data_IF_028947307061
#
_entry.id   IF_028947307061
#
_cell.length_a   1.000
_cell.length_b   1.000
_cell.length_c   1.000
_cell.angle_alpha   90.00
_cell.angle_beta   90.00
_cell.angle_gamma   90.00
#
_symmetry.space_group_name_H-M   'P 1'
#
loop_
_entity.id
_entity.type
_entity.pdbx_description
1 polymer ?
#
# COMPACT_ATOMS: atom_id res chain seq x y z
N UNK A 1 -15.07 -3.41 -11.03
CA UNK A 1 -14.78 -2.42 -9.88
C UNK A 1 -15.57 -2.02 -9.20
N UNK A 2 -15.68 -1.50 -7.66
CA UNK A 2 -16.61 -1.33 -6.84
C UNK A 2 -16.77 0.19 -6.22
N UNK A 3 -15.28 0.82 -6.52
CA UNK A 3 -15.00 1.82 -6.23
C UNK A 3 -14.52 3.06 -7.60
N UNK A 4 -14.96 4.07 -7.33
CA UNK A 4 -14.39 5.23 -7.93
C UNK A 4 -14.06 6.51 -7.77
N UNK A 5 -12.87 7.56 -8.06
CA UNK A 5 -12.71 8.73 -7.87
C UNK A 5 -12.91 9.88 -9.13
N UNK A 6 -13.50 11.05 -8.80
CA UNK A 6 -13.99 12.02 -9.96
C UNK A 6 -12.40 12.19 -10.97
N UNK A 7 -11.18 12.73 -10.42
CA UNK A 7 -10.19 13.05 -11.04
C UNK A 7 -8.67 12.76 -10.29
N UNK A 8 -7.79 12.74 -11.29
CA UNK A 8 -6.69 11.87 -10.96
C UNK A 8 -5.72 12.67 -9.87
N UNK A 9 -6.26 13.57 -9.37
CA UNK A 9 -5.62 14.32 -8.37
C UNK A 9 -6.27 13.66 -6.84
N UNK A 10 -7.85 13.52 -7.03
CA UNK A 10 -8.29 12.86 -5.97
C UNK A 10 -7.62 11.56 -5.48
N UNK A 11 -7.15 11.90 -3.97
CA UNK A 11 -6.90 10.96 -3.41
C UNK A 11 -8.33 10.04 -2.78
N UNK A 12 -9.08 10.07 -2.41
CA UNK A 12 -10.49 10.01 -1.90
C UNK A 12 -10.79 8.88 -2.94
N UNK A 13 -11.26 7.45 -2.75
CA UNK A 13 -12.38 6.78 -3.06
C UNK A 13 -13.66 6.41 -3.00
N UNK A 14 -14.46 6.53 -3.54
CA UNK A 14 -15.91 6.19 -3.30
C UNK A 14 -17.15 5.15 -3.55
N UNK A 15 -17.52 4.05 -3.30
CA UNK A 15 -18.11 2.93 -3.58
C UNK A 15 -19.08 3.79 -4.41
N UNK A 16 -19.34 3.04 -5.29
CA UNK A 16 -20.19 3.49 -7.00
C UNK A 16 -21.72 3.03 -6.80
N UNK A 17 -21.89 4.77 -6.19
CA UNK A 17 -23.60 4.72 -5.87
C UNK A 17 -23.99 5.35 -6.62
N UNK A 18 -25.46 5.62 -6.67
CA UNK A 18 -26.07 6.34 -8.10
C UNK A 18 -26.09 7.84 -7.03
N UNK A 19 -27.06 7.64 -5.97
CA UNK A 19 -27.42 9.16 -5.28
C UNK A 19 -26.15 10.11 -5.20
N UNK A 20 -24.86 9.43 -4.72
CA UNK A 20 -23.92 10.07 -4.41
C UNK A 20 -22.99 10.61 -5.87
N UNK A 21 -22.64 9.74 -6.97
CA UNK A 21 -22.56 10.11 -7.78
C UNK A 21 -23.25 11.76 -8.51
N UNK A 22 -24.68 11.38 -8.41
CA UNK A 22 -25.40 12.70 -9.06
C UNK A 22 -25.12 13.90 -8.26
N UNK A 23 -24.73 13.85 -6.76
CA UNK A 23 -24.56 14.85 -5.63
C UNK A 23 -23.72 15.74 -5.97
N UNK A 24 -22.49 14.87 -6.74
CA UNK A 24 -20.88 15.46 -6.64
C UNK A 24 -20.90 15.84 -7.96
N UNK A 25 -21.15 15.28 -9.33
CA UNK A 25 -21.53 15.37 -10.17
C UNK A 25 -22.51 16.21 -11.07
N UNK A 26 -23.17 16.92 -10.39
CA UNK A 26 -24.72 17.50 -10.81
C UNK A 26 -25.22 16.79 -11.77
N UNK A 27 -24.79 15.39 -12.72
CA UNK A 27 -24.95 15.39 -13.97
C UNK A 27 -24.76 16.02 -14.77
N UNK A 28 -23.58 16.53 -14.67
CA UNK A 28 -22.62 17.66 -15.75
C UNK A 28 -21.68 17.07 -16.48
N UNK A 29 -21.69 17.41 -17.55
CA UNK A 29 -20.02 17.19 -18.14
C UNK A 29 -18.73 17.58 -17.13
N UNK A 30 -17.48 16.41 -17.55
CA UNK A 30 -17.69 15.80 -18.15
C UNK A 30 -17.69 14.56 -17.58
N UNK A 31 -18.34 14.59 -16.63
CA UNK A 31 -18.59 12.91 -15.72
C UNK A 31 -19.83 12.31 -16.76
N UNK A 32 -21.10 13.02 -17.46
CA UNK A 32 -22.17 12.32 -17.96
C UNK A 32 -21.67 12.53 -19.67
N UNK A 33 -21.13 12.02 -20.76
CA UNK A 33 -20.73 12.04 -22.18
C UNK A 33 -21.67 11.54 -22.72
N UNK A 34 -21.73 11.76 -23.99
CA UNK A 34 -22.72 10.97 -24.81
C UNK A 34 -22.28 9.89 -24.99
N UNK A 35 -23.03 8.44 -24.55
CA UNK A 35 -22.41 6.87 -24.79
C UNK A 35 -22.74 6.81 -25.94
N UNK A 36 -23.01 5.09 -26.38
CA UNK A 36 -23.74 3.92 -27.44
C UNK A 36 -25.29 4.60 -27.58
N UNK A 37 -25.73 4.10 -28.59
CA UNK A 37 -26.97 4.52 -28.74
C UNK A 37 -27.63 6.12 -27.95
N UNK A 38 -27.13 7.10 -28.09
CA UNK A 38 -27.97 7.56 -28.11
C UNK A 38 -27.69 7.82 -26.28
N UNK A 39 -27.69 7.11 -25.63
CA UNK A 39 -27.53 7.16 -24.50
C UNK A 39 -26.59 7.97 -23.42
N UNK A 40 -26.68 8.36 -22.20
CA UNK A 40 -25.46 8.64 -21.49
C UNK A 40 -24.80 8.20 -21.05
N UNK A 41 -23.41 8.03 -21.07
CA UNK A 41 -22.23 7.14 -20.12
C UNK A 41 -21.70 8.67 -19.17
N UNK A 42 -21.67 7.47 -17.85
CA UNK A 42 -20.99 7.64 -16.98
C UNK A 42 -19.65 7.50 -16.38
N UNK A 43 -18.73 8.47 -16.69
CA UNK A 43 -17.18 8.30 -16.62
C UNK A 43 -16.87 8.91 -15.05
N UNK A 44 -15.54 8.30 -14.72
CA UNK A 44 -15.07 8.22 -13.04
C UNK A 44 -13.19 8.44 -13.98
N UNK A 45 -12.86 8.05 -12.69
CA UNK A 45 -11.54 7.33 -12.56
C UNK A 45 -11.06 6.16 -11.86
N UNK A 46 -10.73 5.35 -12.02
CA UNK A 46 -10.04 4.80 -11.09
C UNK A 46 -9.04 4.88 -10.26
N UNK A 47 -8.95 4.66 -9.24
CA UNK A 47 -8.63 5.53 -7.99
C UNK A 47 -7.31 4.38 -7.53
N UNK A 48 -6.96 3.05 -8.37
CA UNK A 48 -5.72 2.59 -8.42
C UNK A 48 -5.17 2.90 -9.37
N UNK A 49 -4.90 3.28 -10.92
CA UNK A 49 -4.41 3.13 -11.75
C UNK A 49 -4.32 4.75 -12.73
N UNK A 50 -5.39 5.29 -12.44
CA UNK A 50 -5.41 6.88 -12.69
C UNK A 50 -6.29 6.84 -14.07
N UNK A 51 -6.30 5.79 -14.60
CA UNK A 51 -7.30 5.32 -16.21
C UNK A 51 -8.74 5.51 -16.07
N UNK A 52 -9.28 5.67 -17.35
CA UNK A 52 -10.71 6.57 -17.10
C UNK A 52 -11.16 5.32 -17.34
N UNK A 53 -12.56 4.93 -16.48
CA UNK A 53 -13.60 4.28 -16.46
C UNK A 53 -15.07 4.30 -16.40
N UNK A 54 -15.67 3.79 -17.03
CA UNK A 54 -17.53 3.75 -17.04
C UNK A 54 -17.80 3.25 -15.98
N UNK A 55 -19.05 3.61 -15.29
CA UNK A 55 -19.91 3.01 -14.38
C UNK A 55 -20.96 2.58 -14.92
N UNK A 56 -21.09 1.00 -15.02
CA UNK A 56 -21.75 0.23 -15.93
C UNK A 56 -23.11 -0.01 -14.66
N UNK A 57 -24.09 0.47 -15.34
CA UNK A 57 -25.62 -0.16 -14.30
C UNK A 57 -25.56 1.36 -13.15
N UNK A 58 -24.99 2.37 -13.25
CA UNK A 58 -25.29 2.77 -12.29
C UNK A 58 -26.93 3.55 -12.60
N UNK A 59 -27.94 3.61 -13.50
CA UNK A 59 -29.08 3.58 -13.38
C UNK A 59 -30.11 2.95 -13.82
N UNK A 60 -29.61 1.17 -14.59
CA UNK A 60 -30.21 0.58 -15.73
C UNK A 60 -28.91 -0.65 -15.32
N UNK A 61 -29.06 -2.06 -14.01
CA UNK A 61 -28.33 -2.85 -14.56
C UNK A 61 -28.81 -3.89 -15.20
N UNK A 62 -27.21 -4.18 -16.10
CA UNK A 62 -27.38 -5.22 -16.76
C UNK A 62 -27.88 -6.63 -16.56
N UNK A 63 -28.42 -7.70 -17.52
CA UNK A 63 -29.09 -8.85 -16.55
C UNK A 63 -27.79 -9.33 -16.35
N UNK A 64 -28.48 -10.53 -15.24
CA UNK A 64 -27.36 -10.87 -13.98
C UNK A 64 -26.39 -10.26 -13.32
N UNK A 65 -26.61 -8.60 -13.48
CA UNK A 65 -25.58 -8.04 -12.65
C UNK A 65 -26.19 -7.47 -11.16
N UNK A 66 -25.73 -7.71 -10.17
CA UNK A 66 -26.32 -7.27 -9.05
C UNK A 66 -26.08 -6.06 -8.29
N UNK A 67 -24.84 -5.27 -8.85
CA UNK A 67 -24.10 -4.05 -8.42
C UNK A 67 -23.77 -3.31 -9.47
N UNK A 68 -24.10 -1.76 -9.72
CA UNK A 68 -23.12 -1.37 -10.53
C UNK A 68 -22.01 -1.16 -10.73
N UNK A 69 -21.02 -1.21 -11.49
CA UNK A 69 -19.22 -1.47 -11.31
C UNK A 69 -18.80 -0.41 -12.20
N UNK A 70 -17.36 -0.17 -11.90
CA UNK A 70 -16.43 0.53 -12.89
C UNK A 70 -15.88 -0.53 -13.80
N UNK A 71 -16.20 -0.33 -15.07
CA UNK A 71 -15.75 -0.71 -16.07
C UNK A 71 -14.35 0.34 -16.50
N UNK A 72 -12.39 -0.34 -16.98
CA UNK A 72 -12.06 0.25 -17.35
C UNK A 72 -12.50 0.95 -18.89
N UNK A 73 -12.19 2.16 -19.23
CA UNK A 73 -12.67 2.72 -20.76
C UNK A 73 -11.27 2.05 -21.28
N UNK A 74 -11.57 1.63 -23.01
CA UNK A 74 -10.64 1.29 -23.77
C UNK A 74 -9.34 2.35 -24.35
N UNK A 75 -9.58 3.96 -24.45
CA UNK A 75 -9.34 5.05 -24.68
C UNK A 75 -9.07 6.08 -23.59
N UNK A 76 -8.62 7.11 -23.79
CA UNK A 76 -8.94 8.32 -23.18
C UNK A 76 -10.02 9.28 -23.04
N UNK A 77 -10.91 9.71 -22.25
CA UNK A 77 -11.99 10.22 -22.41
C UNK A 77 -11.87 11.40 -22.35
N UNK A 78 -11.75 12.23 -22.55
CA UNK A 78 -11.78 13.99 -22.80
C UNK A 78 -12.78 14.40 -21.31
N UNK A 79 -11.82 15.48 -20.48
CA UNK A 79 -12.17 15.95 -19.57
C UNK A 79 -11.98 15.09 -17.98
N UNK A 80 -11.83 13.96 -18.46
CA UNK A 80 -11.62 12.59 -17.33
C UNK A 80 -10.35 12.35 -16.68
N UNK A 81 -9.62 11.60 -17.82
CA UNK A 81 -8.37 10.89 -17.57
C UNK A 81 -8.04 10.31 -19.05
N UNK A 82 -6.51 10.65 -19.23
CA UNK A 82 -5.83 10.01 -20.38
C UNK A 82 -5.64 8.41 -20.27
N UNK A 83 -5.75 7.76 -21.12
CA UNK A 83 -5.26 6.20 -21.07
C UNK A 83 -4.09 5.81 -20.54
N UNK A 84 -3.80 4.80 -19.96
CA UNK A 84 -2.31 4.05 -20.07
C UNK A 84 -2.72 2.82 -19.96
N UNK A 85 -2.56 2.23 -21.02
CA UNK A 85 -1.88 0.84 -21.28
C UNK A 85 -1.27 -0.08 -20.43
N UNK A 86 -0.30 0.25 -19.92
CA UNK A 86 0.65 -0.47 -18.89
C UNK A 86 0.10 -0.48 -17.47
N UNK A 87 -0.47 0.86 -17.12
CA UNK A 87 -0.69 1.03 -15.75
C UNK A 87 -2.63 0.28 -15.71
N UNK A 88 -3.36 -0.09 -16.55
CA UNK A 88 -4.51 -0.35 -16.52
C UNK A 88 -4.52 -1.78 -16.57
N UNK A 89 -2.75 -2.45 -17.25
CA UNK A 89 -2.96 -4.33 -17.59
C UNK A 89 -2.21 -4.65 -16.21
N UNK A 90 -1.51 -3.22 -15.20
CA UNK A 90 -1.22 -3.97 -14.08
C UNK A 90 -2.34 -3.11 -13.10
N UNK A 91 -3.41 -2.98 -13.11
CA UNK A 91 -4.23 -2.80 -12.27
C UNK A 91 -4.78 -3.96 -11.96
N UNK A 92 -4.69 -4.02 -10.64
CA UNK A 92 -5.93 -5.00 -10.02
C UNK A 92 -7.18 -5.29 -10.06
N UNK A 93 -8.33 -4.32 -10.59
CA UNK A 93 -9.49 -4.11 -10.75
C UNK A 93 -9.25 -3.93 -12.76
N UNK A 94 -8.69 -4.01 -12.98
CA UNK A 94 -8.69 -4.37 -14.53
C UNK A 94 -8.37 -5.99 -14.54
N UNK A 95 -7.10 -6.42 -14.25
CA UNK A 95 -6.95 -8.22 -14.44
C UNK A 95 -6.51 -8.92 -12.92
N UNK A 96 -7.06 -8.49 -12.08
CA UNK A 96 -6.26 -9.33 -10.99
C UNK A 96 -5.48 -11.04 -10.94
N UNK A 97 -4.37 -10.39 -10.71
CA UNK A 97 -3.66 -11.59 -10.74
C UNK A 97 -2.18 -11.47 -9.55
N UNK A 98 -1.52 -12.33 -10.13
CA UNK A 98 -0.51 -12.61 -8.74
C UNK A 98 0.70 -12.14 -9.72
N UNK A 99 1.30 -11.08 -9.16
CA UNK A 99 2.62 -10.27 -9.49
C UNK A 99 4.35 -11.14 -9.00
N UNK A 100 5.12 -11.26 -9.31
CA UNK A 100 6.52 -11.62 -8.72
C UNK A 100 7.01 -10.53 -8.51
N UNK A 101 7.75 -10.35 -7.60
CA UNK A 101 8.66 -9.38 -6.69
C UNK A 101 9.49 -9.03 -7.25
N UNK A 102 9.69 -9.53 -8.36
CA UNK A 102 10.92 -8.79 -9.57
C UNK A 102 10.18 -7.76 -10.95
N UNK A 103 8.94 -8.00 -11.04
CA UNK A 103 8.33 -7.60 -11.64
C UNK A 103 8.53 -5.78 -11.74
N UNK A 104 8.64 -4.98 -12.90
CA UNK A 104 8.48 -3.77 -12.78
C UNK A 104 7.78 -3.75 -14.10
N UNK A 105 7.70 -2.11 -13.39
CA UNK A 105 6.81 -1.28 -15.11
C UNK A 105 7.81 -0.57 -15.74
N UNK A 106 7.44 -0.68 -17.32
CA UNK A 106 8.61 0.11 -17.60
C UNK A 106 9.07 1.41 -17.60
N UNK A 107 7.98 2.45 -17.32
CA UNK A 107 8.28 3.81 -17.18
C UNK A 107 8.23 4.04 -15.91
N UNK A 108 8.88 5.02 -15.41
CA UNK A 108 8.19 6.11 -14.52
C UNK A 108 7.42 7.25 -14.40
N UNK A 109 7.04 7.65 -15.61
CA UNK A 109 6.49 8.88 -15.67
C UNK A 109 4.96 7.95 -15.20
N UNK A 110 3.95 9.09 -15.08
CA UNK A 110 2.51 8.95 -14.28
C UNK A 110 2.39 7.81 -12.81
N UNK A 111 1.65 6.81 -12.96
CA UNK A 111 1.82 6.33 -11.83
C UNK A 111 2.62 6.06 -10.84
N UNK A 112 3.45 5.14 -11.04
CA UNK A 112 5.15 4.85 -10.75
C UNK A 112 5.36 6.66 -10.12
N UNK A 113 6.04 7.76 -10.99
CA UNK A 113 6.10 8.64 -9.94
C UNK A 113 5.09 9.29 -9.39
N UNK A 114 3.99 8.92 -8.96
CA UNK A 114 3.15 9.49 -8.29
C UNK A 114 2.73 8.57 -7.03
N UNK A 115 3.33 7.32 -7.37
CA UNK A 115 3.41 6.33 -6.24
C UNK A 115 4.35 7.05 -5.38
N UNK A 116 5.60 7.36 -5.44
CA UNK A 116 6.84 7.83 -5.12
C UNK A 116 7.03 9.13 -4.38
N UNK A 117 6.05 9.89 -5.14
CA UNK A 117 5.86 11.29 -4.61
C UNK A 117 5.09 10.99 -3.11
N UNK A 118 3.81 10.16 -3.72
CA UNK A 118 2.70 10.12 -1.92
C UNK A 118 3.42 9.55 -1.25
N UNK A 119 4.60 8.52 -1.64
CA UNK A 119 5.50 7.96 -0.35
C UNK A 119 6.01 9.01 0.37
N UNK A 120 6.63 9.82 -0.40
CA UNK A 120 7.37 10.60 0.38
C UNK A 120 7.09 11.47 1.39
N UNK A 121 5.61 11.82 0.83
CA UNK A 121 4.79 13.31 1.29
C UNK A 121 3.99 13.18 2.73
N UNK A 122 3.95 11.61 2.76
CA UNK A 122 2.89 11.21 3.30
C UNK A 122 4.04 9.78 4.37
N UNK A 123 4.78 9.75 4.33
CA UNK A 123 6.09 8.80 4.98
C UNK A 123 5.41 8.94 6.28
N UNK A 124 5.24 9.21 7.00
CA UNK A 124 4.69 9.45 8.56
C UNK A 124 3.63 8.88 8.71
N UNK A 125 2.68 9.03 7.75
CA UNK A 125 1.40 8.04 7.95
C UNK A 125 1.80 6.54 7.48
N UNK A 126 2.23 6.50 6.62
CA UNK A 126 2.68 5.32 5.95
C UNK A 126 3.38 4.30 7.21
N UNK A 127 4.66 4.84 7.97
CA UNK A 127 4.96 4.42 9.13
C UNK A 127 3.90 4.21 10.04
N UNK A 128 2.99 5.06 10.41
CA UNK A 128 1.96 5.09 11.26
C UNK A 128 1.16 3.53 10.67
N UNK A 129 0.75 3.29 9.45
CA UNK A 129 -0.20 2.32 9.27
C UNK A 129 0.85 0.87 10.05
N UNK A 130 1.91 0.70 9.49
CA UNK A 130 3.20 -0.32 9.53
C UNK A 130 2.75 -0.15 11.24
N UNK A 131 3.17 0.61 12.02
CA UNK A 131 3.98 0.34 13.65
C UNK A 131 2.47 0.18 13.58
N UNK A 132 0.89 0.36 13.27
CA UNK A 132 -0.37 -0.36 14.33
C UNK A 132 -1.04 -1.72 13.82
N UNK A 133 -0.26 -1.85 12.63
CA UNK A 133 -0.54 -3.54 12.03
C UNK A 133 0.59 -4.19 13.05
N UNK A 134 1.60 -4.00 12.74
CA UNK A 134 3.09 -4.90 13.35
C UNK A 134 3.30 -4.54 14.74
N UNK A 135 2.62 -3.71 15.76
CA UNK A 135 2.70 -3.55 17.02
C UNK A 135 4.42 -3.14 16.98
N UNK A 136 4.96 -3.12 16.06
CA UNK A 136 6.62 -2.79 16.00
C UNK A 136 6.95 -1.19 15.71
N UNK A 137 7.19 -0.95 16.36
CA UNK A 137 7.60 0.85 16.47
C UNK A 137 9.42 0.69 15.90
N UNK A 138 9.42 1.73 14.68
CA UNK A 138 11.08 1.57 14.42
C UNK A 138 11.67 2.72 14.71
N UNK A 139 13.15 2.34 14.94
CA UNK A 139 14.34 3.23 14.85
C UNK A 139 14.40 4.34 13.86
N UNK A 140 14.75 5.51 13.32
CA UNK A 140 15.23 6.33 12.34
C UNK A 140 16.04 5.54 11.86
N UNK A 141 16.79 4.75 11.92
CA UNK A 141 17.82 3.95 11.16
C UNK A 141 17.38 2.90 11.03
N UNK A 142 16.41 2.07 11.58
CA UNK A 142 15.34 1.05 10.43
C UNK A 142 14.90 1.68 9.02
N UNK A 143 14.00 2.84 9.57
CA UNK A 143 13.39 3.76 8.19
C UNK A 143 13.85 3.45 7.37
N UNK A 144 15.24 4.61 7.87
CA UNK A 144 16.21 4.90 6.89
C UNK A 144 17.03 3.79 5.71
N UNK A 145 17.05 2.48 6.41
CA UNK A 145 17.82 1.19 5.69
C UNK A 145 16.07 1.10 5.06
N UNK A 146 15.18 1.08 5.37
CA UNK A 146 13.51 0.27 4.54
C UNK A 146 13.92 1.43 3.29
N UNK A 147 13.75 3.11 3.02
CA UNK A 147 13.90 3.27 2.11
C UNK A 147 15.40 3.10 1.22
N UNK A 148 16.13 3.15 1.59
CA UNK A 148 17.62 2.89 1.01
C UNK A 148 17.06 1.06 0.25
N UNK A 149 16.37 0.20 0.86
CA UNK A 149 16.48 -1.17 0.11
C UNK A 149 15.21 -0.41 -1.24
N UNK A 150 13.92 -0.06 -0.56
CA UNK A 150 12.95 0.56 -1.78
C UNK A 150 13.37 0.50 -2.67
N UNK A 151 14.31 1.85 -2.54
CA UNK A 151 14.86 2.52 -3.77
C UNK A 151 16.07 1.49 -4.71
N UNK A 152 17.02 1.14 -3.79
CA UNK A 152 17.49 -0.09 -4.32
C UNK A 152 16.52 -0.74 -5.48
N UNK A 153 16.05 -1.57 -4.63
CA UNK A 153 14.98 -2.57 -5.76
C UNK A 153 13.79 -1.69 -6.56
N UNK A 154 13.83 -0.67 -6.56
CA UNK A 154 12.88 0.52 -6.89
C UNK A 154 11.35 0.10 -7.16
N UNK A 155 11.31 0.03 -5.75
CA UNK A 155 9.60 -0.63 -5.22
C UNK A 155 8.54 0.30 -5.78
N UNK A 156 8.86 1.54 -6.54
CA UNK A 156 7.71 2.29 -7.13
C UNK A 156 7.64 1.98 -8.28
N UNK A 157 8.44 0.98 -8.75
CA UNK A 157 8.13 0.41 -10.11
C UNK A 157 7.61 -0.88 -9.93
N UNK A 158 7.15 -1.50 -8.77
CA UNK A 158 6.90 -3.07 -8.46
C UNK A 158 5.17 -2.85 -9.73
N UNK A 159 5.51 -4.30 -9.74
CA UNK A 159 3.83 -4.11 -10.56
C UNK A 159 2.59 -4.38 -10.07
N UNK A 160 2.84 -4.80 -9.13
CA UNK A 160 1.59 -4.72 -8.24
C UNK A 160 1.18 -3.40 -6.95
N UNK A 161 1.95 -2.51 -7.32
CA UNK A 161 2.29 -1.07 -6.83
C UNK A 161 1.09 -0.22 -7.22
N UNK A 162 0.09 -0.04 -6.83
CA UNK A 162 -0.84 1.25 -6.77
C UNK A 162 -0.73 2.16 -5.83
N UNK A 163 -1.78 2.94 -6.34
CA UNK A 163 -2.34 4.68 -5.59
C UNK A 163 -2.04 3.88 -3.97
N UNK A 164 -3.63 3.00 -4.14
CA UNK A 164 -4.69 2.44 -3.05
C UNK A 164 -3.27 1.82 -1.69
N UNK A 165 -1.99 1.41 -2.22
CA UNK A 165 -1.31 0.32 -1.34
C UNK A 165 -0.05 0.54 -0.90
N UNK A 166 0.18 1.96 -1.47
CA UNK A 166 1.24 2.22 -0.99
C UNK A 166 2.27 2.02 0.31
N UNK A 167 1.45 1.90 2.17
CA UNK A 167 2.16 2.05 2.87
C UNK A 167 2.56 0.36 2.92
N UNK A 168 1.99 -0.57 2.22
CA UNK A 168 2.20 -2.24 2.19
C UNK A 168 2.96 -2.28 1.29
N UNK A 169 3.09 -1.90 0.14
CA UNK A 169 4.02 -2.09 -0.83
C UNK A 169 5.28 -1.82 -0.86
N UNK A 170 5.61 -0.27 0.00
CA UNK A 170 6.74 -0.22 0.90
C UNK A 170 7.23 -1.01 1.67
N UNK A 171 6.44 -1.48 2.55
CA UNK A 171 6.65 -2.46 3.35
C UNK A 171 7.69 -3.83 2.68
N UNK A 172 6.76 -4.84 1.57
CA UNK A 172 7.04 -5.63 0.58
C UNK A 172 8.65 -5.43 0.05
N UNK A 173 8.58 -4.41 0.10
CA UNK A 173 9.93 -3.69 -0.86
C UNK A 173 10.88 -3.45 -0.12
N UNK A 174 10.49 -3.21 0.76
CA UNK A 174 12.04 -2.86 1.65
C UNK A 174 12.87 -3.90 2.35
N UNK A 175 12.34 -5.46 1.90
CA UNK A 175 13.34 -6.60 2.45
C UNK A 175 13.44 -6.66 4.41
N UNK A 176 14.38 -7.54 4.47
CA UNK A 176 14.20 -7.60 5.85
C UNK A 176 14.98 -6.91 6.98
N UNK A 177 14.10 -6.35 7.75
CA UNK A 177 14.76 -5.44 8.83
C UNK A 177 15.24 -6.03 9.82
N UNK A 178 16.24 -5.54 10.53
CA UNK A 178 16.34 -6.08 11.87
C UNK A 178 15.38 -5.75 12.93
N UNK A 179 15.22 -6.62 13.82
CA UNK A 179 14.55 -5.84 14.93
C UNK A 179 15.31 -5.82 16.57
N UNK A 180 16.37 -6.26 16.27
CA UNK A 180 17.91 -5.88 17.20
C UNK A 180 16.79 -4.45 17.69
N UNK A 181 16.97 -3.84 19.12
CA UNK A 181 16.55 -2.47 19.58
C UNK A 181 15.47 -2.07 19.19
N UNK A 182 14.55 -2.55 18.41
CA UNK A 182 13.02 -1.88 18.21
C UNK A 182 12.27 -2.48 19.32
N UNK A 183 11.23 -1.49 19.57
CA UNK A 183 10.17 -1.73 20.20
C UNK A 183 9.03 -2.27 19.54
N UNK A 184 9.03 -3.46 20.72
CA UNK A 184 7.61 -4.48 20.13
C UNK A 184 6.80 -5.06 21.35
N UNK A 185 6.30 -4.74 22.35
CA UNK A 185 5.79 -4.83 23.47
C UNK A 185 4.13 -4.43 23.24
N UNK A 186 3.94 -4.14 22.00
CA UNK A 186 2.50 -4.11 21.51
C UNK A 186 1.74 -5.45 20.75
N UNK A 187 2.62 -6.21 20.43
CA UNK A 187 2.74 -7.42 20.25
C UNK A 187 1.97 -8.77 20.77
N UNK A 188 1.44 -8.81 21.44
CA UNK A 188 1.85 -9.93 22.44
C UNK A 188 2.14 -11.19 21.90
N UNK A 189 1.73 -11.91 20.89
CA UNK A 189 1.89 -12.83 19.99
C UNK A 189 3.35 -13.03 19.41
N UNK A 190 3.83 -11.80 19.03
CA UNK A 190 5.43 -12.05 18.79
C UNK A 190 6.42 -12.21 19.94
N UNK A 191 5.74 -11.13 21.15
CA UNK A 191 6.33 -11.04 22.46
C UNK A 191 6.22 -12.53 22.57
N UNK A 192 5.47 -13.40 22.86
CA UNK A 192 5.11 -14.47 23.42
C UNK A 192 5.88 -15.75 22.52
N UNK A 193 5.86 -15.40 20.88
CA UNK A 193 6.86 -16.26 20.00
C UNK A 193 8.67 -15.84 20.40
N UNK A 194 8.91 -14.87 20.19
CA UNK A 194 9.99 -15.06 21.16
C UNK A 194 10.85 -15.20 22.24
N UNK A 195 9.68 -14.96 23.15
CA UNK A 195 10.49 -15.49 24.73
C UNK A 195 10.53 -16.93 24.74
N UNK A 196 9.84 -17.87 23.85
CA UNK A 196 9.71 -19.27 23.70
C UNK A 196 10.67 -19.73 23.15
N UNK A 197 11.04 -19.09 21.68
CA UNK A 197 11.76 -19.92 20.68
C UNK A 197 12.89 -18.98 20.63
N UNK A 198 13.34 -17.74 21.24
CA UNK A 198 14.40 -17.11 20.97
C UNK A 198 15.22 -17.09 22.37
N UNK A 199 16.12 -17.82 22.63
CA UNK A 199 16.60 -17.92 24.04
C UNK A 199 17.70 -16.94 24.35
N UNK A 200 18.33 -16.05 23.52
CA UNK A 200 19.24 -14.68 23.58
C UNK A 200 18.85 -13.50 23.57
N UNK A 201 17.56 -13.46 23.72
CA UNK A 201 16.47 -12.33 23.46
C UNK A 201 15.80 -12.49 24.76
N UNK A 202 15.26 -11.07 24.96
CA UNK A 202 14.42 -10.49 26.09
C UNK A 202 13.56 -9.20 25.59
N UNK A 203 12.36 -8.66 25.85
CA UNK A 203 11.11 -7.64 26.02
C UNK A 203 12.09 -6.83 26.85
N UNK A 204 12.49 -5.93 27.34
CA UNK A 204 13.03 -5.11 28.44
C UNK A 204 11.56 -4.59 28.78
N UNK A 205 11.67 -3.74 29.87
CA UNK A 205 10.61 -2.92 30.85
C UNK A 205 9.98 -1.90 29.85
N UNK A 206 10.74 -1.11 29.26
CA UNK A 206 10.97 -0.29 28.17
C UNK A 206 9.72 -0.74 26.74
N UNK A 207 9.37 -2.11 26.44
CA UNK A 207 9.42 -3.60 25.66
C UNK A 207 9.95 -3.40 24.19
N UNK A 208 11.31 -3.10 24.39
CA UNK A 208 12.38 -3.20 23.67
C UNK A 208 13.30 -4.17 23.55
N UNK A 209 13.58 -5.02 21.91
CA UNK A 209 13.96 -5.96 21.83
C UNK A 209 15.40 -6.23 22.32
N UNK A 210 15.75 -7.08 23.09
CA UNK A 210 17.04 -6.61 23.71
C UNK A 210 18.39 -8.08 23.64
N UNK A 211 19.26 -8.04 24.03
CA UNK A 211 20.22 -9.23 24.30
C UNK A 211 19.81 -9.44 25.99
N UNK A 212 19.52 -10.41 26.55
CA UNK A 212 19.25 -11.46 27.68
C UNK A 212 20.47 -11.28 28.39
N UNK A 213 20.24 -10.55 29.57
CA UNK A 213 21.60 -10.69 30.10
C UNK A 213 21.54 -11.26 31.37
N UNK A 214 22.36 -12.49 31.27
CA UNK A 214 22.99 -13.69 32.43
C UNK A 214 24.16 -13.37 33.90
N UNK A 215 23.90 -13.38 34.65
CA UNK A 215 24.88 -12.84 35.94
C UNK A 215 26.40 -13.44 34.92
N UNK A 216 26.90 -12.43 34.85
CA UNK A 216 28.72 -13.30 34.38
C UNK A 216 28.64 -13.91 33.00
N UNK A 217 27.50 -13.73 32.20
CA UNK A 217 27.73 -13.98 30.99
C UNK A 217 26.49 -13.09 29.76
N UNK A 218 27.16 -12.91 28.68
CA UNK A 218 26.23 -12.17 27.63
C UNK A 218 25.18 -13.36 27.75
N UNK A 219 23.71 -13.16 26.88
CA UNK A 219 23.44 -14.08 26.84
C UNK A 219 23.54 -14.46 24.80
N UNK A 220 22.95 -15.42 24.50
CA UNK A 220 23.30 -16.18 23.20
C UNK A 220 23.02 -14.85 21.98
N UNK A 221 23.90 -15.00 20.84
CA UNK A 221 23.79 -13.92 19.67
C UNK A 221 22.11 -13.90 19.33
N UNK A 222 21.52 -13.60 18.69
CA UNK A 222 20.51 -13.63 17.76
C UNK A 222 20.63 -12.54 16.89
N UNK A 223 20.06 -12.95 15.67
CA UNK A 223 19.67 -11.74 14.57
C UNK A 223 18.49 -11.90 13.88
N UNK A 224 17.18 -11.47 15.22
CA UNK A 224 16.02 -11.37 14.64
C UNK A 224 15.59 -10.09 13.48
N UNK A 225 14.95 -10.87 12.86
CA UNK A 225 14.80 -9.76 11.17
C UNK A 225 13.24 -9.99 11.30
N UNK A 226 12.47 -8.93 11.19
CA UNK A 226 11.31 -8.90 9.67
C UNK A 226 11.09 -8.71 8.90
N UNK A 227 10.13 -9.26 7.65
CA UNK A 227 10.06 -8.96 6.67
C UNK A 227 8.63 -9.09 6.48
N UNK A 228 8.38 -8.69 4.89
CA UNK A 228 7.19 -8.68 4.43
C UNK A 228 7.19 -9.49 3.22
N UNK A 229 6.16 -10.52 3.13
CA UNK A 229 6.49 -11.15 1.96
C UNK A 229 5.22 -12.08 1.20
N UNK A 230 5.02 -12.51 0.10
CA UNK A 230 3.68 -13.01 -0.49
C UNK A 230 2.51 -12.10 -0.31
N UNK A 231 2.68 -11.44 -0.99
CA UNK A 231 1.84 -10.01 -1.48
C UNK A 231 0.82 -11.03 -2.49
N UNK A 232 -0.22 -10.84 -2.00
CA UNK A 232 -1.54 -11.31 -2.39
C UNK A 232 -2.16 -10.56 -2.66
N UNK A 233 -3.17 -10.91 -4.14
CA UNK A 233 -3.97 -10.56 -5.31
C UNK A 233 -5.46 -11.35 -5.17
N UNK A 234 -6.57 -11.20 -4.53
CA UNK A 234 -7.84 -12.10 -5.06
C UNK A 234 -9.00 -11.23 -5.00
N UNK A 235 -9.70 -11.86 -5.83
CA UNK A 235 -11.44 -11.34 -5.80
C UNK A 235 -11.97 -12.34 -5.27
N UNK A 236 -12.42 -12.26 -3.92
CA UNK A 236 -13.79 -13.15 -3.31
C UNK A 236 -14.58 -13.67 -4.16
N UNK A 237 -15.23 -12.78 -4.40
CA UNK A 237 -16.56 -12.65 -5.41
C UNK A 237 -17.21 -11.82 -5.79
N UNK A 238 -17.89 -11.30 -7.36
CA UNK A 238 -18.24 -10.27 -7.82
C UNK A 238 -18.87 -9.49 -6.58
N UNK A 239 -18.93 -9.44 -5.36
CA UNK A 239 -20.05 -8.82 -4.38
C UNK A 239 -18.64 -7.90 -3.44
N UNK A 240 -17.88 -8.54 -3.62
CA UNK A 240 -16.91 -8.58 -2.43
C UNK A 240 -15.45 -7.62 -2.36
N UNK A 241 -15.80 -7.00 -3.67
CA UNK A 241 -14.64 -6.05 -3.89
C UNK A 241 -12.72 -6.86 -4.20
N UNK A 242 -12.18 -6.04 -4.29
CA UNK A 242 -10.87 -5.98 -4.08
C UNK A 242 -9.90 -6.72 -3.08
N UNK A 243 -9.19 -7.65 -3.03
CA UNK A 243 -8.71 -8.10 -1.66
C UNK A 243 -7.17 -7.54 -2.00
N UNK A 244 -6.61 -7.35 -1.28
CA UNK A 244 -5.30 -7.62 -1.33
C UNK A 244 -4.22 -7.74 0.10
N UNK A 245 -3.35 -8.62 0.46
CA UNK A 245 -2.52 -9.08 1.22
C UNK A 245 -1.64 -9.22 1.15
N UNK A 246 -0.64 -9.40 2.55
CA UNK A 246 0.79 -9.64 2.29
C UNK A 246 1.33 -10.62 4.03
N UNK A 247 2.13 -11.50 3.89
CA UNK A 247 2.20 -11.79 5.24
C UNK A 247 3.83 -11.31 6.14
N UNK A 248 3.20 -11.21 7.42
CA UNK A 248 4.14 -9.83 8.16
C UNK A 248 4.85 -11.56 9.13
N UNK A 249 6.43 -11.69 8.59
CA UNK A 249 6.95 -13.08 9.14
C UNK A 249 8.17 -12.36 9.80
N UNK A 250 8.58 -12.84 10.86
CA UNK A 250 9.83 -12.86 12.09
C UNK A 250 10.44 -14.02 11.67
N UNK A 251 12.03 -13.83 11.36
CA UNK A 251 12.47 -15.17 11.56
C UNK A 251 13.89 -14.85 11.58
N UNK A 252 14.63 -15.71 12.45
CA UNK A 252 15.97 -15.63 12.58
C UNK A 252 16.99 -16.70 11.92
N UNK A 253 18.05 -16.73 11.28
CA UNK A 253 19.19 -17.89 10.98
C UNK A 253 19.84 -17.92 12.16
N UNK A 254 19.79 -19.54 12.30
CA UNK A 254 20.48 -20.70 12.96
C UNK A 254 20.67 -22.04 12.63
N UNK A 255 22.50 -21.95 12.90
CA UNK A 255 22.87 -23.29 12.02
C UNK A 255 22.45 -23.58 10.41
N UNK A 256 22.56 -22.43 9.78
CA UNK A 256 22.14 -22.58 8.70
C UNK A 256 20.89 -22.37 7.94
N UNK A 257 19.88 -22.49 8.84
CA UNK A 257 18.42 -22.28 8.19
C UNK A 257 17.83 -21.49 9.03
N UNK A 258 16.74 -21.04 8.29
CA UNK A 258 15.67 -19.87 8.32
C UNK A 258 14.89 -20.88 9.40
N UNK A 259 14.70 -20.38 10.54
CA UNK A 259 13.57 -20.28 11.73
C UNK A 259 12.70 -19.61 11.65
N UNK A 260 11.17 -19.89 11.58
CA UNK A 260 10.24 -19.27 11.55
C UNK A 260 10.09 -18.92 13.03
N UNK A 261 9.91 -17.69 13.28
CA UNK A 261 9.24 -17.03 15.12
C UNK A 261 8.29 -16.89 14.71
N UNK A 262 7.38 -15.77 13.99
CA UNK A 262 6.21 -15.71 14.44
C UNK A 262 5.49 -15.27 12.29
N UNK A 263 3.90 -15.33 12.66
CA UNK A 263 3.51 -14.75 11.07
C UNK A 263 1.82 -14.13 11.18
N UNK A 264 2.04 -13.52 10.95
CA UNK A 264 0.79 -12.42 10.72
C UNK A 264 0.38 -12.45 9.48
N UNK A 265 -0.70 -12.16 9.30
CA UNK A 265 -1.76 -12.05 7.61
C UNK A 265 -1.71 -10.54 7.78
N UNK A 266 -1.29 -9.58 6.84
CA UNK A 266 -2.14 -8.19 6.91
C UNK A 266 -2.86 -8.11 5.62
N UNK A 267 -4.14 -7.51 6.20
CA UNK A 267 -5.28 -7.31 5.36
C UNK A 267 -4.74 -5.97 4.67
N UNK A 268 -4.93 -5.51 3.56
CA UNK A 268 -4.81 -4.12 2.76
C UNK A 268 -5.62 -3.61 3.59
N UNK A 269 -6.07 -2.16 4.23
CA UNK A 269 -7.06 -1.34 4.32
C UNK A 269 -6.73 -0.25 3.79
N UNK A 270 -7.04 0.41 2.04
CA UNK A 270 -6.95 1.13 1.44
C UNK A 270 -7.42 2.38 1.75
N UNK A 271 -9.11 2.09 2.49
CA UNK A 271 -9.85 2.90 3.23
C UNK A 271 -9.27 3.78 4.49
N UNK A 272 -8.19 2.78 5.49
CA UNK A 272 -7.93 3.65 6.55
C UNK A 272 -6.69 4.52 5.81
N UNK A 273 -5.94 4.21 5.23
CA UNK A 273 -4.62 5.06 3.94
C UNK A 273 -5.39 6.41 3.79
N UNK A 274 -6.02 6.20 2.64
CA UNK A 274 -6.97 7.19 1.83
C UNK A 274 -7.40 8.44 3.65
N UNK A 275 -8.24 7.64 4.29
CA UNK A 275 -8.79 8.61 5.32
C UNK A 275 -7.48 9.62 5.98
N UNK A 276 -6.62 8.50 6.70
CA UNK A 276 -4.98 9.68 6.75
C UNK A 276 -4.81 11.00 5.59
N UNK A 277 -4.20 10.37 4.24
CA UNK A 277 -3.90 10.99 3.96
C UNK A 277 -4.60 12.91 3.99
N UNK A 278 -6.09 12.80 3.40
CA UNK A 278 -7.14 13.42 3.33
C UNK A 278 -7.22 14.23 5.45
N UNK A 279 -6.56 13.89 6.04
CA UNK A 279 -6.07 14.58 6.95
C UNK A 279 -5.23 15.60 6.51
N UNK A 280 -5.58 17.54 6.86
CA UNK A 280 -4.59 18.66 7.00
C UNK A 280 -3.30 17.81 6.81
N UNK A 281 -2.63 18.87 6.39
CA UNK A 281 -0.98 19.29 6.20
C UNK A 281 -0.74 19.30 7.34
N UNK A 282 -0.74 20.41 8.19
CA UNK A 282 -1.04 20.99 9.07
C UNK A 282 -1.26 20.28 10.52
N UNK A 283 -1.91 19.32 10.24
CA UNK A 283 -3.07 18.74 11.48
C UNK A 283 -1.45 17.81 12.64
N UNK A 284 -2.02 18.06 13.96
CA UNK A 284 -0.42 17.54 14.88
C UNK A 284 0.06 16.74 15.64
N UNK A 285 -0.64 15.94 14.87
CA UNK A 285 -0.12 14.23 14.83
C UNK A 285 1.10 14.14 13.80
N UNK A 286 1.25 15.25 12.66
CA UNK A 286 2.50 14.76 11.33
C UNK A 286 3.63 15.20 11.67
N UNK A 287 4.12 13.64 11.77
CA UNK A 287 6.07 13.79 11.40
C UNK A 287 6.74 13.86 10.70
N UNK A 288 6.93 15.44 10.50
CA UNK A 288 7.67 15.93 9.63
C UNK A 288 9.03 15.42 9.74
N UNK A 289 9.66 15.14 10.46
CA UNK A 289 10.73 14.42 10.66
C UNK A 289 10.89 13.10 9.70
N UNK A 290 9.97 12.30 9.54
CA UNK A 290 10.06 11.26 8.98
C UNK A 290 9.81 11.63 7.77
N UNK A 291 8.77 12.65 7.01
CA UNK A 291 8.76 13.32 5.41
C UNK A 291 9.94 13.21 4.85
N UNK A 292 10.75 14.25 5.99
CA UNK A 292 12.07 14.72 5.74
C UNK A 292 13.04 13.58 5.15
N UNK A 293 13.30 12.71 6.22
CA UNK A 293 14.02 11.48 5.97
C UNK A 293 13.38 10.77 4.67
N UNK A 294 12.50 10.41 4.31
CA UNK A 294 12.03 9.89 2.86
C UNK A 294 12.48 10.90 1.84
N UNK A 295 12.61 12.25 1.73
CA UNK A 295 12.97 13.17 0.87
C UNK A 295 14.51 13.14 1.28
N UNK A 296 15.32 12.90 1.35
CA UNK A 296 16.21 13.00 1.75
C UNK A 296 16.54 11.71 0.78
N UNK A 297 15.95 10.41 1.33
CA UNK A 297 16.36 8.96 0.24
C UNK A 297 16.14 9.25 -0.93
N UNK A 298 14.85 9.51 -1.12
CA UNK A 298 14.35 9.47 -2.41
C UNK A 298 13.79 9.97 -3.18
N UNK A 299 14.18 11.72 -2.56
CA UNK A 299 13.62 12.73 -3.48
C UNK A 299 14.63 13.44 -4.81
N UNK A 300 15.84 12.78 -5.00
CA UNK A 300 16.75 12.88 -6.10
C UNK A 300 16.09 12.48 -7.30
N UNK A 301 14.96 10.69 -6.99
CA UNK A 301 14.32 10.45 -7.91
C UNK A 301 13.35 11.08 -8.42
N UNK A 302 12.73 12.20 -7.65
CA UNK A 302 11.82 13.26 -8.48
C UNK A 302 12.39 14.22 -9.55
N UNK A 303 13.66 14.49 -9.44
CA UNK A 303 14.21 15.71 -10.38
C UNK A 303 14.84 14.97 -11.75
N UNK A 304 15.49 13.75 -11.25
CA UNK A 304 16.22 12.95 -12.10
C UNK A 304 15.99 13.05 -13.75
N UNK A 305 14.70 13.26 -14.51
CA UNK A 305 14.22 12.82 -15.78
C UNK A 305 13.56 14.26 -16.38
N UNK A 306 14.82 15.03 -16.21
CA UNK A 306 15.48 15.84 -17.43
C UNK A 306 16.14 15.39 -18.92
#
# INVERSE_FOLDING_TARGET
MDVYKLRIEDTESKTIDKDRFESETFRREPWYQPGSAGKLAQFAVCPACDNPVQLVGLYELPPNVKNPFGKHATKSIRGIAPFDGEARNDCPYFQPRQHKKTDRKTGFDGVPRKILRLLIEQFDRVVYILEKETQVVLSEKALRGMLQRYKGERGYLYTGATLRNVPWIFAYMSDATRLFGQKIGGNAELVKAIESQVPGAEISTKGRLEAKSLPGMKGPYFDLKMSFIRHRISKDNEESGLVESMEFVVSQLRKGELEHIHKQVLKFDPAWFESLIRMPVDHPYRRMDRVDMAREELGDLLVSNG
#
